data_IF_466315041910
#
_entry.id   IF_466315041910
#
_cell.length_a   1.000
_cell.length_b   1.000
_cell.length_c   1.000
_cell.angle_alpha   90.00
_cell.angle_beta   90.00
_cell.angle_gamma   90.00
#
_symmetry.space_group_name_H-M   'P 1'
#
loop_
_entity.id
_entity.type
_entity.pdbx_description
1 polymer ?
#
# COMPACT_ATOMS: atom_id res chain seq x y z
N UNK A 1 -5.41 36.13 7.57
CA UNK A 1 -7.14 36.82 7.45
C UNK A 1 -7.64 35.46 7.87
N UNK A 2 -8.39 35.17 8.83
CA UNK A 2 -9.18 34.21 9.86
C UNK A 2 -10.42 34.49 9.45
N UNK A 3 -11.08 33.15 9.11
CA UNK A 3 -11.79 33.61 8.30
C UNK A 3 -12.67 32.38 9.65
N UNK A 4 -13.49 33.37 10.72
CA UNK A 4 -14.44 32.86 11.65
C UNK A 4 -15.50 31.62 11.26
N UNK A 5 -15.55 30.56 11.27
CA UNK A 5 -15.89 29.22 11.05
C UNK A 5 -17.29 29.05 11.75
N UNK A 6 -18.52 29.20 11.92
CA UNK A 6 -19.31 29.03 12.77
C UNK A 6 -19.47 27.52 12.49
N UNK A 7 -20.34 27.61 13.95
CA UNK A 7 -19.60 25.85 14.44
C UNK A 7 -20.26 24.99 14.31
N UNK A 8 -21.40 25.31 13.24
CA UNK A 8 -22.28 24.00 11.89
C UNK A 8 -21.72 23.31 11.09
N UNK A 9 -20.66 24.19 10.59
CA UNK A 9 -20.11 23.74 9.12
C UNK A 9 -18.88 23.56 9.34
N UNK A 10 -18.21 22.92 10.16
CA UNK A 10 -16.80 22.52 10.54
C UNK A 10 -16.95 21.10 10.27
N UNK A 11 -17.87 19.98 10.31
CA UNK A 11 -18.20 18.64 10.15
C UNK A 11 -18.20 18.58 8.60
N UNK A 12 -18.65 19.26 7.65
CA UNK A 12 -19.37 19.14 6.57
C UNK A 12 -17.73 19.51 5.80
N UNK A 13 -16.71 20.56 6.29
CA UNK A 13 -15.90 21.09 5.22
C UNK A 13 -15.17 20.06 5.28
N UNK A 14 -14.94 19.49 6.70
CA UNK A 14 -13.90 18.37 7.22
C UNK A 14 -14.33 16.89 6.08
N UNK A 15 -15.12 16.68 6.15
CA UNK A 15 -16.22 16.01 5.32
C UNK A 15 -15.67 15.51 3.70
N UNK A 16 -16.02 17.37 3.25
CA UNK A 16 -15.49 17.14 2.27
C UNK A 16 -13.78 16.99 1.74
N UNK A 17 -13.37 17.89 2.81
CA UNK A 17 -11.79 17.72 3.02
C UNK A 17 -11.30 16.79 2.90
N UNK A 18 -12.10 15.43 3.44
CA UNK A 18 -11.42 13.82 3.71
C UNK A 18 -11.82 13.29 2.17
N UNK A 19 -12.88 13.61 2.15
CA UNK A 19 -13.66 12.76 0.46
C UNK A 19 -12.63 12.95 -0.75
N UNK A 20 -12.21 14.46 -0.87
CA UNK A 20 -10.98 14.64 -1.47
C UNK A 20 -9.75 14.11 -1.42
N UNK A 21 -9.26 13.67 -0.48
CA UNK A 21 -8.28 13.02 -0.17
C UNK A 21 -8.01 11.86 0.19
N UNK A 22 -9.20 11.04 0.53
CA UNK A 22 -9.51 9.46 0.16
C UNK A 22 -10.26 9.04 -0.58
N UNK A 23 -9.64 8.04 -1.15
CA UNK A 23 -10.87 7.72 -2.40
C UNK A 23 -10.89 6.19 -1.41
N UNK A 24 -12.04 5.99 -1.38
CA UNK A 24 -12.72 4.61 -0.97
C UNK A 24 -12.93 3.85 -2.02
N UNK A 25 -12.85 2.25 -2.33
CA UNK A 25 -12.73 2.20 -3.35
C UNK A 25 -14.03 0.70 -3.56
N UNK A 26 -13.71 0.35 -2.05
CA UNK A 26 -14.62 -0.97 -1.42
C UNK A 26 -15.49 -0.47 -0.35
N UNK A 27 -16.84 -0.43 0.16
CA UNK A 27 -17.17 -0.12 1.47
C UNK A 27 -18.63 -1.08 1.57
N UNK A 28 -18.63 -2.09 2.87
CA UNK A 28 -19.66 -3.01 3.48
C UNK A 28 -19.68 -2.32 4.79
N UNK A 29 -20.60 -3.11 6.17
CA UNK A 29 -20.98 -3.20 7.53
C UNK A 29 -19.47 -3.61 7.79
N UNK A 30 -18.68 -4.61 7.23
CA UNK A 30 -17.35 -5.31 8.07
C UNK A 30 -15.93 -4.73 7.49
N UNK A 31 -16.20 -4.41 6.09
CA UNK A 31 -14.75 -3.74 6.16
C UNK A 31 -14.51 -2.53 4.92
N UNK A 32 -13.89 -1.64 4.51
CA UNK A 32 -13.26 -0.69 4.14
C UNK A 32 -12.50 -0.66 3.48
N UNK A 33 -12.09 -0.26 2.06
CA UNK A 33 -10.94 -0.38 1.06
C UNK A 33 -10.53 0.85 0.74
N UNK A 34 -9.52 1.45 0.85
CA UNK A 34 -9.05 3.08 0.45
C UNK A 34 -7.80 3.11 -0.70
N UNK A 35 -8.15 3.29 -1.59
CA UNK A 35 -6.80 3.73 -2.38
C UNK A 35 -5.52 4.76 -1.83
N UNK A 36 -5.01 4.25 -0.72
CA UNK A 36 -3.85 5.17 -0.15
C UNK A 36 -2.88 6.19 -1.35
N UNK A 37 -2.88 7.32 -1.00
CA UNK A 37 -1.63 8.05 -2.09
C UNK A 37 -0.31 7.73 -1.12
N UNK A 38 0.58 8.25 -2.08
CA UNK A 38 1.65 8.46 -1.48
C UNK A 38 2.05 9.47 -0.12
N UNK A 39 2.79 9.29 0.92
CA UNK A 39 3.12 10.18 1.33
C UNK A 39 2.34 10.03 3.23
N UNK A 40 1.05 9.31 3.26
CA UNK A 40 -0.15 8.87 4.10
C UNK A 40 0.87 7.77 4.66
N UNK A 41 0.50 7.85 6.29
CA UNK A 41 0.84 6.79 6.89
C UNK A 41 -0.35 5.98 6.99
N UNK A 42 -0.17 4.81 7.27
CA UNK A 42 -1.42 3.84 7.46
C UNK A 42 -2.04 3.96 8.95
N UNK A 43 -0.61 3.82 10.25
CA UNK A 43 -1.17 3.67 11.31
C UNK A 43 -0.15 4.60 11.63
N UNK A 44 -0.35 4.96 13.06
CA UNK A 44 0.45 6.23 13.46
C UNK A 44 2.06 5.94 13.77
N UNK A 45 2.64 6.53 13.66
CA UNK A 45 4.18 6.97 13.80
C UNK A 45 5.01 7.57 14.52
N UNK A 46 6.01 7.96 14.87
CA UNK A 46 7.31 8.82 15.53
C UNK A 46 6.95 10.49 15.07
N UNK A 47 6.20 10.42 13.69
CA UNK A 47 6.64 11.70 13.10
C UNK A 47 5.31 12.59 13.55
N UNK A 48 3.83 12.03 13.99
CA UNK A 48 3.26 12.60 14.43
C UNK A 48 1.90 13.17 13.52
N UNK A 49 2.13 12.87 12.26
CA UNK A 49 1.39 12.71 11.34
C UNK A 49 -0.01 11.87 11.09
N UNK A 50 -1.06 12.72 11.23
CA UNK A 50 -2.20 12.25 11.37
C UNK A 50 -2.45 10.88 10.13
N UNK A 51 -2.68 9.29 11.10
CA UNK A 51 -2.80 8.60 10.10
C UNK A 51 -4.08 8.39 9.27
N UNK A 52 -4.02 6.97 8.14
CA UNK A 52 -5.11 6.98 7.45
C UNK A 52 -6.26 6.21 8.47
N UNK A 53 -5.93 5.32 9.37
CA UNK A 53 -6.48 4.68 10.26
C UNK A 53 -7.34 5.97 10.51
N UNK A 54 -7.44 7.40 11.37
CA UNK A 54 -7.87 7.89 11.73
C UNK A 54 -8.85 8.80 11.06
N UNK A 55 -8.39 9.25 9.87
CA UNK A 55 -8.99 9.61 8.60
C UNK A 55 -10.14 8.89 8.07
N UNK A 56 -9.71 7.15 8.28
CA UNK A 56 -10.95 6.43 8.12
C UNK A 56 -11.97 6.51 9.18
N UNK A 57 -11.55 6.63 9.88
CA UNK A 57 -12.48 6.58 11.43
C UNK A 57 -13.37 7.86 11.66
N UNK A 58 -12.94 9.05 11.40
CA UNK A 58 -13.91 10.34 11.08
C UNK A 58 -14.03 10.27 10.00
N UNK A 59 -14.09 9.76 8.51
CA UNK A 59 -15.11 9.42 7.29
C UNK A 59 -16.14 8.91 8.00
N UNK A 60 -16.15 7.54 8.53
CA UNK A 60 -17.24 6.44 8.98
C UNK A 60 -18.11 7.52 10.15
N UNK A 61 -17.71 8.37 10.98
CA UNK A 61 -18.06 9.18 12.00
C UNK A 61 -19.25 9.75 11.09
N UNK A 62 -18.66 10.98 10.34
CA UNK A 62 -19.24 11.61 9.77
C UNK A 62 -20.02 10.82 8.79
N UNK A 63 -20.12 10.28 8.04
CA UNK A 63 -20.66 9.45 6.93
C UNK A 63 -22.31 8.56 7.16
N UNK A 64 -22.08 8.41 8.80
CA UNK A 64 -22.98 7.38 9.16
C UNK A 64 -23.44 8.34 10.64
N UNK A 65 -23.58 9.69 10.72
CA UNK A 65 -23.83 10.23 12.09
C UNK A 65 -23.47 9.32 13.21
N UNK A 66 -22.41 8.54 13.31
CA UNK A 66 -22.24 7.79 15.22
C UNK A 66 -22.18 9.09 16.25
N UNK A 67 -22.56 8.55 16.84
CA UNK A 67 -22.29 9.31 18.13
C UNK A 67 -21.35 8.23 18.83
N UNK A 68 -20.23 8.83 19.41
CA UNK A 68 -18.96 8.39 20.13
C UNK A 68 -18.03 7.81 19.00
N UNK A 69 -17.12 7.01 19.63
CA UNK A 69 -16.37 6.17 18.93
C UNK A 69 -15.89 5.29 17.82
N UNK A 70 -15.94 5.29 16.42
CA UNK A 70 -16.10 4.48 15.38
C UNK A 70 -14.48 3.20 15.46
N UNK A 71 -15.25 2.51 15.56
CA UNK A 71 -14.02 1.18 15.68
C UNK A 71 -13.41 0.75 14.41
N UNK A 72 -11.90 1.08 13.95
CA UNK A 72 -11.06 0.72 13.00
C UNK A 72 -10.26 -0.13 13.14
N UNK A 73 -9.68 -1.09 12.68
CA UNK A 73 -8.78 -2.39 12.97
C UNK A 73 -8.07 -1.89 11.62
N UNK A 74 -6.77 -2.45 11.67
CA UNK A 74 -5.80 -2.28 10.39
C UNK A 74 -5.23 -3.21 10.45
N UNK A 75 -5.47 -4.16 9.08
CA UNK A 75 -4.97 -5.23 8.90
C UNK A 75 -3.75 -5.45 8.43
N UNK A 76 -2.94 -4.60 7.53
CA UNK A 76 -1.96 -4.63 7.45
C UNK A 76 -1.48 -3.41 6.69
N UNK A 77 -0.33 -2.78 6.39
CA UNK A 77 -0.05 -1.43 6.16
C UNK A 77 0.99 -1.64 4.71
N UNK A 78 1.25 -0.58 4.04
CA UNK A 78 2.15 0.02 3.07
C UNK A 78 2.71 1.29 3.68
N UNK A 79 4.09 1.08 3.28
CA UNK A 79 5.09 1.76 3.67
C UNK A 79 4.08 3.91 2.90
N UNK A 80 5.24 4.44 3.70
CA UNK A 80 4.74 5.75 3.21
C UNK A 80 5.14 6.30 2.14
N UNK A 81 5.81 6.09 1.22
CA UNK A 81 6.28 6.68 -0.34
C UNK A 81 4.99 5.58 -0.99
N UNK A 82 4.82 4.51 -0.48
CA UNK A 82 3.83 3.75 -1.49
C UNK A 82 2.89 3.98 -1.83
N UNK A 83 1.77 3.91 -2.63
CA UNK A 83 0.44 3.81 -2.99
C UNK A 83 -0.79 2.54 -3.11
N UNK A 84 -1.50 2.71 -2.86
CA UNK A 84 -2.47 1.82 -3.46
C UNK A 84 -3.46 1.29 -2.14
N UNK A 85 -3.83 0.11 -2.68
CA UNK A 85 -5.03 -0.37 -1.57
C UNK A 85 -4.28 -0.91 -0.23
N UNK A 86 -5.49 -0.26 1.03
CA UNK A 86 -5.43 -0.74 2.29
C UNK A 86 -7.07 -1.21 2.55
N UNK A 87 -6.60 -2.43 3.82
CA UNK A 87 -8.26 -2.84 3.96
C UNK A 87 -8.09 -2.62 5.19
N UNK A 88 -9.47 -1.99 6.16
CA UNK A 88 -9.69 -2.00 7.36
C UNK A 88 -10.89 -2.77 7.41
N UNK A 89 -10.44 -3.21 9.19
CA UNK A 89 -11.37 -3.57 9.41
C UNK A 89 -12.53 -2.64 10.54
N UNK A 90 -14.04 -3.00 9.66
CA UNK A 90 -15.22 -1.83 10.24
C UNK A 90 -16.02 -2.67 11.73
N UNK A 91 -15.23 -3.61 12.48
CA UNK A 91 -15.67 -4.43 13.43
C UNK A 91 -14.50 -5.65 13.76
N UNK A 92 -14.39 -5.74 15.28
CA UNK A 92 -13.48 -6.86 16.13
C UNK A 92 -13.87 -8.43 15.16
N UNK A 93 -14.89 -8.29 14.78
CA UNK A 93 -14.84 -10.16 14.13
C UNK A 93 -13.91 -10.07 12.70
N UNK A 94 -14.57 -9.13 11.77
CA UNK A 94 -13.66 -8.59 10.77
C UNK A 94 -12.24 -8.69 11.22
N UNK A 95 -11.55 -7.63 11.94
CA UNK A 95 -10.27 -7.89 12.21
C UNK A 95 -9.38 -8.71 12.33
N UNK A 96 -10.28 -9.89 13.27
CA UNK A 96 -9.70 -11.16 13.81
C UNK A 96 -9.34 -12.32 12.53
N UNK A 97 -10.40 -12.16 11.67
CA UNK A 97 -10.28 -12.99 10.78
C UNK A 97 -9.31 -12.44 9.43
N UNK A 98 -9.57 -11.15 9.25
CA UNK A 98 -8.39 -10.70 7.66
C UNK A 98 -6.90 -10.70 8.43
N UNK A 99 -6.71 -10.66 9.56
CA UNK A 99 -5.26 -10.74 10.59
C UNK A 99 -4.79 -12.33 10.13
N UNK A 100 -5.53 -13.60 10.42
CA UNK A 100 -5.62 -14.71 10.04
C UNK A 100 -4.91 -15.17 8.88
N UNK A 101 -6.45 -14.68 8.05
CA UNK A 101 -6.29 -14.28 6.42
C UNK A 101 -4.92 -13.85 6.12
N UNK A 102 -4.44 -12.67 6.35
CA UNK A 102 -3.09 -12.16 5.67
C UNK A 102 -1.88 -12.73 6.41
N UNK A 103 -1.86 -13.62 7.50
CA UNK A 103 -1.10 -14.47 7.86
C UNK A 103 -1.08 -15.88 7.20
N UNK A 104 -2.21 -16.43 7.10
CA UNK A 104 -1.80 -17.43 5.92
C UNK A 104 -1.64 -17.12 4.64
N UNK A 105 -1.48 -16.19 4.07
CA UNK A 105 -1.55 -15.65 2.99
C UNK A 105 -2.72 -16.21 2.19
N UNK A 106 -3.61 -16.26 2.49
CA UNK A 106 -5.01 -16.36 1.41
C UNK A 106 -5.30 -15.13 0.95
N UNK A 107 -4.78 -13.98 1.30
CA UNK A 107 -5.17 -12.63 0.79
C UNK A 107 -4.44 -12.36 -0.33
N UNK A 108 -4.33 -12.39 -1.45
CA UNK A 108 -3.96 -12.57 -2.71
C UNK A 108 -3.59 -10.82 -3.31
N UNK A 109 -2.36 -10.60 -3.21
CA UNK A 109 -1.82 -8.94 -3.35
C UNK A 109 -0.84 -9.07 -4.25
N UNK A 110 -1.61 -8.22 -5.38
CA UNK A 110 -0.82 -7.97 -6.86
C UNK A 110 -0.07 -6.01 -6.76
N UNK A 111 1.07 -6.09 -7.10
CA UNK A 111 1.91 -4.80 -7.10
C UNK A 111 2.31 -4.45 -8.37
N UNK A 112 2.00 -3.33 -8.78
CA UNK A 112 2.63 -2.65 -10.23
C UNK A 112 3.98 -1.83 -9.12
N UNK A 113 5.16 -2.07 -9.87
CA UNK A 113 6.32 -1.43 -10.11
C UNK A 113 7.12 -0.88 -10.99
N UNK A 114 7.19 0.67 -11.07
CA UNK A 114 8.13 1.25 -12.48
C UNK A 114 9.55 1.34 -11.78
N UNK A 115 10.13 0.49 -12.89
CA UNK A 115 12.17 0.19 -12.39
C UNK A 115 12.55 0.86 -13.21
N UNK A 116 13.82 1.08 -13.11
CA UNK A 116 14.71 2.01 -14.40
C UNK A 116 15.25 0.98 -15.23
N UNK A 117 15.50 -0.48 -14.68
CA UNK A 117 16.54 -1.41 -15.71
C UNK A 117 15.63 -2.47 -15.72
N UNK A 118 15.57 -2.94 -17.13
CA UNK A 118 14.42 -4.59 -17.42
C UNK A 118 15.09 -5.72 -16.86
N UNK A 119 14.36 -6.50 -15.99
CA UNK A 119 14.82 -7.70 -15.79
C UNK A 119 15.49 -8.38 -16.75
N UNK A 120 16.21 -9.56 -16.39
CA UNK A 120 17.36 -10.35 -17.37
C UNK A 120 15.76 -11.04 -17.98
N UNK A 121 15.20 -11.74 -17.29
CA UNK A 121 14.07 -12.57 -17.39
C UNK A 121 12.49 -11.99 -17.53
N UNK A 122 11.72 -12.17 -18.49
CA UNK A 122 10.72 -11.30 -18.86
C UNK A 122 9.41 -11.71 -17.18
N UNK A 123 9.56 -12.62 -16.69
CA UNK A 123 9.04 -13.32 -15.51
C UNK A 123 10.17 -13.79 -14.85
N UNK A 124 9.80 -14.41 -13.37
CA UNK A 124 10.37 -14.94 -12.51
C UNK A 124 9.79 -15.01 -11.32
N UNK A 125 10.61 -16.14 -10.05
CA UNK A 125 10.09 -16.00 -8.94
C UNK A 125 11.51 -15.74 -8.34
N UNK A 126 11.05 -14.53 -7.16
CA UNK A 126 12.58 -14.04 -6.29
C UNK A 126 12.71 -14.83 -4.75
N UNK A 127 12.71 -15.49 -4.56
CA UNK A 127 13.22 -16.23 -3.47
C UNK A 127 14.54 -16.04 -2.85
N UNK A 128 14.20 -14.80 -1.33
CA UNK A 128 15.23 -14.40 -0.59
C UNK A 128 15.07 -14.56 0.73
N UNK A 129 16.59 -14.07 1.62
CA UNK A 129 16.25 -14.26 3.28
C UNK A 129 16.03 -12.67 3.62
N UNK A 130 15.31 -12.14 4.27
CA UNK A 130 15.10 -10.97 4.53
C UNK A 130 15.74 -10.19 5.98
N UNK A 131 16.53 -9.62 6.26
CA UNK A 131 17.17 -9.18 7.87
C UNK A 131 16.23 -7.85 7.53
N UNK A 132 15.45 -7.44 8.64
CA UNK A 132 15.73 -6.01 8.80
C UNK A 132 16.54 -5.44 10.08
N UNK A 133 17.02 -4.39 9.50
CA UNK A 133 17.67 -3.39 10.22
C UNK A 133 16.56 -2.27 10.68
N UNK A 134 16.85 -2.26 12.29
CA UNK A 134 15.77 -0.97 12.42
C UNK A 134 16.50 0.53 12.69
N UNK A 135 17.61 0.20 12.96
CA UNK A 135 17.84 1.28 12.89
C UNK A 135 18.49 2.76 11.95
N UNK A 136 18.16 1.68 10.83
CA UNK A 136 18.57 2.01 9.27
C UNK A 136 16.98 2.28 8.70
N UNK A 137 15.84 1.95 9.02
CA UNK A 137 15.04 1.22 8.83
C UNK A 137 14.76 0.96 7.50
N UNK A 138 15.63 -0.30 6.97
CA UNK A 138 16.21 -0.67 6.21
C UNK A 138 16.17 -2.36 5.98
N UNK A 139 15.64 -3.17 5.04
CA UNK A 139 16.00 -4.27 4.75
C UNK A 139 17.13 -4.64 3.91
N UNK A 140 17.67 -5.77 4.13
CA UNK A 140 19.04 -6.45 3.52
C UNK A 140 17.85 -8.06 2.76
N UNK A 141 18.51 -8.42 1.75
CA UNK A 141 18.29 -9.43 1.28
C UNK A 141 19.31 -10.37 0.86
N UNK A 142 19.31 -11.38 1.56
CA UNK A 142 20.56 -12.56 0.95
C UNK A 142 20.24 -13.71 0.35
N UNK A 143 20.73 -14.67 -0.30
CA UNK A 143 20.48 -15.66 -1.39
C UNK A 143 20.44 -16.83 -0.39
N UNK A 144 21.10 -16.70 0.71
CA UNK A 144 21.05 -18.08 1.67
C UNK A 144 20.55 -17.92 3.10
N UNK A 145 19.64 -18.21 3.87
CA UNK A 145 19.72 -17.99 5.20
C UNK A 145 20.68 -17.49 6.12
N UNK A 146 20.37 -16.74 6.69
CA UNK A 146 21.85 -15.90 7.30
C UNK A 146 20.53 -16.27 9.27
N UNK A 147 21.53 -15.78 10.28
CA UNK A 147 20.65 -15.24 11.81
C UNK A 147 19.92 -14.37 11.98
N UNK A 148 18.52 -14.45 11.98
CA UNK A 148 17.25 -13.35 11.93
C UNK A 148 16.73 -13.41 10.47
N UNK A 149 16.71 -14.11 9.59
CA UNK A 149 16.37 -13.39 8.32
C UNK A 149 15.12 -14.14 8.27
N UNK A 150 14.45 -13.57 7.30
CA UNK A 150 12.82 -14.80 7.06
C UNK A 150 12.70 -14.50 5.76
N UNK A 151 12.34 -15.89 5.19
CA UNK A 151 12.42 -16.27 3.99
C UNK A 151 11.20 -15.10 3.49
N UNK A 152 11.43 -14.92 2.08
CA UNK A 152 10.39 -13.64 1.12
C UNK A 152 10.19 -14.15 0.25
N UNK A 153 9.38 -14.22 -0.78
CA UNK A 153 9.00 -14.78 -1.83
C UNK A 153 7.95 -14.39 -2.68
N UNK A 154 7.87 -13.63 -3.86
CA UNK A 154 7.34 -12.96 -4.72
C UNK A 154 7.77 -13.38 -6.01
N UNK A 155 6.43 -13.34 -7.05
CA UNK A 155 6.61 -13.76 -8.42
C UNK A 155 6.64 -12.62 -9.02
N UNK A 156 7.40 -11.74 -10.25
CA UNK A 156 6.92 -10.75 -11.11
C UNK A 156 7.14 -11.38 -12.87
N UNK A 157 6.32 -10.18 -13.17
CA UNK A 157 6.33 -10.21 -14.63
C UNK A 157 6.35 -8.88 -14.90
N UNK A 158 7.26 -8.86 -16.27
CA UNK A 158 7.49 -7.78 -17.63
C UNK A 158 6.36 -7.14 -17.94
N UNK A 159 5.14 -6.15 -17.61
CA UNK A 159 4.11 -6.39 -18.37
C UNK A 159 4.27 -4.90 -18.82
N UNK A 160 4.99 -4.07 -19.23
CA UNK A 160 5.02 -2.99 -19.95
C UNK A 160 6.47 -2.24 -20.24
N UNK A 161 6.70 -1.46 -21.34
CA UNK A 161 7.72 -0.87 -21.59
C UNK A 161 7.66 0.38 -22.44
N UNK A 162 8.75 1.41 -21.64
CA UNK A 162 8.57 2.91 -22.03
C UNK A 162 9.58 3.11 -22.56
N UNK A 163 10.66 3.90 -22.82
CA UNK A 163 11.93 4.80 -23.70
C UNK A 163 13.02 4.88 -22.72
N UNK A 164 12.40 4.98 -21.20
CA UNK A 164 13.59 4.87 -20.16
C UNK A 164 12.96 4.03 -18.69
N UNK A 165 11.85 3.27 -18.89
CA UNK A 165 11.07 2.86 -17.79
C UNK A 165 10.29 1.50 -18.44
N UNK A 166 10.12 0.32 -17.27
CA UNK A 166 9.72 -0.94 -17.23
C UNK A 166 8.85 -0.90 -16.40
N UNK A 167 7.72 -1.73 -16.43
CA UNK A 167 6.43 -1.73 -15.85
C UNK A 167 6.38 -3.42 -15.39
N UNK A 168 6.95 -3.61 -14.36
CA UNK A 168 6.51 -4.92 -13.23
C UNK A 168 5.47 -5.19 -12.78
N UNK A 169 4.58 -6.39 -12.80
CA UNK A 169 3.60 -6.59 -12.29
C UNK A 169 3.84 -7.87 -11.04
N UNK A 170 3.82 -7.07 -9.73
CA UNK A 170 4.54 -8.13 -8.71
C UNK A 170 3.32 -8.64 -8.16
N UNK A 171 3.35 -10.40 -8.03
CA UNK A 171 2.26 -10.86 -7.10
C UNK A 171 3.05 -11.38 -5.69
N UNK A 172 2.99 -10.84 -4.69
CA UNK A 172 3.29 -10.62 -3.27
C UNK A 172 2.72 -12.55 -2.54
N UNK A 173 4.01 -13.15 -2.42
CA UNK A 173 3.46 -14.46 -1.66
C UNK A 173 3.61 -14.35 0.12
N UNK A 174 5.00 -13.39 0.33
CA UNK A 174 5.02 -13.03 1.74
C UNK A 174 4.86 -11.63 1.69
N UNK A 175 4.88 -11.59 2.89
CA UNK A 175 4.67 -9.38 3.49
C UNK A 175 5.50 -9.04 4.39
N UNK A 176 6.92 -8.93 3.88
CA UNK A 176 8.18 -8.60 4.64
C UNK A 176 8.50 -7.12 4.65
N UNK A 177 9.36 -7.03 5.78
CA UNK A 177 9.14 -5.29 5.81
C UNK A 177 10.06 -5.11 3.98
N UNK A 178 9.60 -4.10 3.74
CA UNK A 178 10.16 -3.70 2.68
C UNK A 178 10.36 -4.46 1.30
N UNK A 179 9.71 -5.72 1.51
CA UNK A 179 10.11 -6.71 0.72
C UNK A 179 10.01 -6.62 -0.56
N UNK A 180 9.29 -5.87 -1.69
CA UNK A 180 9.27 -5.70 -2.76
C UNK A 180 10.44 -5.01 -3.32
N UNK A 181 10.84 -3.77 -2.58
CA UNK A 181 11.75 -2.91 -2.65
C UNK A 181 13.09 -3.17 -2.89
N UNK A 182 13.34 -3.93 -1.57
CA UNK A 182 14.76 -4.84 -1.45
C UNK A 182 15.26 -6.12 -2.33
N UNK A 183 13.95 -6.80 -3.36
CA UNK A 183 14.32 -7.73 -4.03
C UNK A 183 14.45 -7.12 -5.24
N UNK A 184 13.60 -6.28 -6.06
CA UNK A 184 13.60 -5.96 -7.01
C UNK A 184 15.12 -4.94 -7.24
N UNK A 185 15.35 -4.10 -6.13
CA UNK A 185 17.02 -3.71 -6.05
C UNK A 185 18.13 -4.50 -6.34
N UNK A 186 17.97 -6.07 -5.26
CA UNK A 186 18.89 -6.87 -5.35
C UNK A 186 19.17 -7.59 -6.55
N UNK A 187 17.51 -7.80 -7.07
CA UNK A 187 17.93 -8.28 -8.88
C UNK A 187 18.50 -7.33 -9.70
N UNK A 188 18.69 -5.52 -9.48
CA UNK A 188 19.21 -5.01 -10.07
C UNK A 188 18.07 -4.11 -11.15
N UNK A 189 17.46 -4.01 -10.16
CA UNK A 189 16.16 -3.58 -11.26
C UNK A 189 15.68 -2.30 -9.98
N UNK A 190 15.96 -1.24 -9.21
CA UNK A 190 15.35 -0.43 -8.51
C UNK A 190 14.54 0.14 -8.74
N UNK A 191 13.49 0.45 -7.95
CA UNK A 191 12.03 1.33 -8.00
C UNK A 191 12.40 2.66 -8.40
N UNK A 192 11.84 3.12 -9.20
CA UNK A 192 11.70 4.78 -9.65
C UNK A 192 11.40 5.42 -8.44
N UNK A 193 12.11 6.68 -8.26
CA UNK A 193 12.00 7.29 -6.84
C UNK A 193 12.86 6.72 -5.48
N UNK A 194 13.05 5.35 -5.48
CA UNK A 194 13.46 4.52 -4.72
C UNK A 194 15.06 4.88 -4.16
N UNK A 195 15.55 6.45 -3.53
CA UNK A 195 16.87 6.22 -3.20
C UNK A 195 17.59 5.46 -1.96
N UNK A 196 16.50 4.83 -0.92
CA UNK A 196 17.19 4.06 0.16
C UNK A 196 17.16 2.45 -0.44
N UNK A 197 16.61 2.47 -1.89
CA UNK A 197 16.97 1.24 -2.48
C UNK A 197 17.89 1.24 -3.91
N UNK A 198 18.69 2.47 -3.64
CA UNK A 198 19.76 2.75 -4.80
C UNK A 198 19.41 3.43 -6.47
N UNK A 199 17.98 3.74 -6.16
CA UNK A 199 17.84 4.78 -7.53
C UNK A 199 18.35 6.02 -7.08
N UNK A 200 18.86 6.98 -8.36
CA UNK A 200 19.68 7.40 -8.10
C UNK A 200 18.96 9.32 -7.80
N UNK A 201 17.40 8.92 -7.65
CA UNK A 201 17.12 10.60 -7.95
C UNK A 201 15.40 10.31 -6.92
N UNK A 202 15.11 10.95 -5.87
CA UNK A 202 13.71 11.00 -5.52
C UNK A 202 12.45 11.75 -6.71
N UNK A 203 11.53 11.16 -6.48
CA UNK A 203 10.21 11.89 -7.53
C UNK A 203 10.11 13.25 -6.22
N UNK A 204 9.40 14.18 -7.05
CA UNK A 204 9.84 15.18 -6.57
C UNK A 204 8.67 15.43 -5.37
N UNK A 205 7.62 14.61 -5.16
CA UNK A 205 6.91 14.36 -4.32
C UNK A 205 7.12 13.29 -3.19
N UNK A 206 8.28 12.78 -2.95
CA UNK A 206 9.09 11.92 -2.29
C UNK A 206 8.18 10.42 -2.61
N UNK A 207 7.47 10.36 -3.21
CA UNK A 207 6.49 9.09 -3.67
C UNK A 207 7.74 8.11 -4.16
N UNK A 208 7.70 6.43 -4.31
CA UNK A 208 8.20 5.65 -5.14
C UNK A 208 7.39 4.98 -6.24
N UNK A 209 7.44 4.76 -7.18
CA UNK A 209 6.86 3.99 -7.98
C UNK A 209 6.16 3.15 -8.21
N UNK A 210 6.03 2.34 -6.39
CA UNK A 210 5.33 0.94 -6.56
C UNK A 210 3.67 1.21 -5.86
N UNK A 211 2.82 0.41 -6.32
CA UNK A 211 1.94 0.54 -6.12
C UNK A 211 0.91 -0.66 -5.78
N UNK A 212 0.28 -0.75 -4.49
CA UNK A 212 -0.85 -2.04 -4.48
C UNK A 212 -1.73 -1.92 -5.30
N UNK A 213 -1.80 -2.33 -6.36
CA UNK A 213 -2.57 -2.27 -7.49
C UNK A 213 -4.02 -2.97 -7.63
N UNK A 214 -3.90 -4.05 -6.78
CA UNK A 214 -4.76 -5.12 -6.98
C UNK A 214 -4.87 -5.85 -5.23
N UNK A 215 -6.25 -6.48 -5.19
CA UNK A 215 -6.56 -7.38 -3.92
C UNK A 215 -7.44 -8.41 -4.40
N UNK A 216 -6.90 -9.22 -3.30
CA UNK A 216 -8.54 -10.51 -3.88
C UNK A 216 -8.33 -11.18 -2.38
N UNK A 217 -9.26 -11.66 -2.12
CA UNK A 217 -9.58 -12.23 -0.89
C UNK A 217 -11.07 -12.78 -0.58
N UNK A 218 -11.45 -14.00 0.03
CA UNK A 218 -12.83 -14.29 0.82
C UNK A 218 -13.10 -13.46 1.72
N UNK A 219 -14.62 -12.51 1.69
CA UNK A 219 -14.94 -11.76 2.48
C UNK A 219 -14.71 -12.14 4.10
N UNK A 220 -14.37 -11.78 4.95
CA UNK A 220 -14.32 -12.13 6.30
C UNK A 220 -16.01 -12.68 7.27
N UNK A 221 -17.16 -12.22 6.58
CA UNK A 221 -18.35 -12.71 7.11
C UNK A 221 -19.25 -12.96 6.16
N UNK A 222 -19.22 -12.58 4.84
CA UNK A 222 -20.33 -13.06 4.10
C UNK A 222 -19.85 -13.98 2.99
N UNK A 223 -18.59 -14.53 3.05
CA UNK A 223 -17.81 -15.31 2.41
C UNK A 223 -17.89 -15.27 0.73
N UNK A 224 -18.32 -14.08 0.05
CA UNK A 224 -18.27 -13.81 -0.96
C UNK A 224 -16.45 -13.30 -1.35
N UNK A 225 -16.25 -13.60 -2.83
CA UNK A 225 -15.14 -13.34 -2.81
C UNK A 225 -15.20 -11.81 -3.32
N UNK A 226 -14.33 -11.14 -2.74
CA UNK A 226 -14.02 -9.71 -2.71
C UNK A 226 -12.54 -9.88 -3.91
N UNK A 227 -12.86 -9.05 -5.15
CA UNK A 227 -11.70 -8.62 -5.90
C UNK A 227 -11.73 -6.80 -6.16
N UNK A 228 -10.73 -6.37 -5.82
CA UNK A 228 -10.82 -4.95 -6.50
C UNK A 228 -9.46 -4.38 -6.54
N UNK A 229 -9.35 -3.34 -7.23
CA UNK A 229 -8.39 -2.67 -8.15
C UNK A 229 -8.17 -1.56 -7.88
N UNK A 230 -6.97 -0.60 -7.91
CA UNK A 230 -7.03 0.73 -7.63
C UNK A 230 -6.41 1.35 -8.62
N UNK A 231 -6.96 2.52 -8.88
CA UNK A 231 -6.61 3.34 -10.09
C UNK A 231 -5.30 3.67 -9.89
N UNK A 232 -3.99 3.63 -10.35
CA UNK A 232 -2.85 4.19 -10.22
C UNK A 232 -3.13 5.94 -10.24
N UNK A 233 -1.81 6.46 -9.42
CA UNK A 233 -1.65 7.51 -9.32
C UNK A 233 -1.51 8.45 -10.61
N UNK A 234 -2.38 9.88 -10.60
CA UNK A 234 -2.91 10.99 -11.81
C UNK A 234 -1.42 11.03 -12.47
N UNK A 235 -0.20 10.54 -12.16
CA UNK A 235 0.68 11.11 -13.21
C UNK A 235 1.34 10.37 -14.49
N UNK A 236 1.75 11.57 -15.58
CA UNK A 236 1.80 10.97 -16.61
C UNK A 236 2.75 9.80 -16.98
N UNK A 237 3.32 9.39 -16.11
CA UNK A 237 4.52 7.95 -16.03
C UNK A 237 3.20 6.97 -15.71
N UNK A 238 2.73 7.23 -14.92
CA UNK A 238 1.66 5.69 -14.64
C UNK A 238 0.72 5.86 -15.67
N UNK A 239 0.01 6.85 -16.18
CA UNK A 239 -0.75 6.99 -16.88
C UNK A 239 -0.64 5.82 -18.41
N UNK A 240 0.82 6.91 -18.74
CA UNK A 240 1.33 6.25 -19.95
C UNK A 240 1.45 4.51 -20.07
N UNK A 241 1.85 3.91 -18.81
CA UNK A 241 1.68 2.48 -18.75
C UNK A 241 -0.21 2.13 -18.80
N UNK A 242 -0.84 2.75 -18.34
CA UNK A 242 -1.87 1.86 -18.78
C UNK A 242 -2.82 1.88 -19.89
N UNK A 243 -2.17 2.67 -21.05
CA UNK A 243 -2.37 2.66 -22.22
C UNK A 243 -2.02 1.50 -23.40
N UNK A 244 -0.79 0.96 -22.94
CA UNK A 244 -0.53 -0.08 -23.32
C UNK A 244 -1.03 -1.07 -22.53
#
# INVERSE_FOLDING_TARGET
VFLCIRSGDSGRWWYEYVRKRMTVVYEDNHIIIVNKTASEIVQGDKTGDTPLSEIVKQYLKEKYQKPGNVFIGVTHRLDRPVSGLVVFAKTSKALSRLNEMFKTSEVKKTYWAIVKNAPKEPEGELVNYLVRNEKQNKSYAYDKEVPKSKKAILHYRLIGKSDNYFLLEVDLKTGRHHQIRCQLAKMGCPIKGDLKYGFARSNPDGSICLHARHISFVHPVSKEMIEVEAPVPPTNLWQGFQMI
#
